data_IF_196684695553
#
_entry.id   IF_196684695553
#
_cell.length_a   1.000
_cell.length_b   1.000
_cell.length_c   1.000
_cell.angle_alpha   90.00
_cell.angle_beta   90.00
_cell.angle_gamma   90.00
#
_symmetry.space_group_name_H-M   'P 1'
#
loop_
_entity.id
_entity.type
_entity.pdbx_description
1 polymer ?
#
# COMPACT_ATOMS: atom_id res chain seq x y z
N UNK A 1 20.22 58.09 -47.89
CA UNK A 1 21.16 56.83 -46.85
C UNK A 1 19.79 56.12 -45.88
N UNK A 2 19.34 55.21 -46.34
CA UNK A 2 18.92 54.79 -45.09
C UNK A 2 18.67 53.26 -44.82
N UNK A 3 19.14 53.05 -43.55
CA UNK A 3 19.63 52.26 -43.02
C UNK A 3 18.55 51.31 -42.32
N UNK A 4 18.04 49.91 -43.01
CA UNK A 4 16.69 49.34 -42.39
C UNK A 4 16.86 48.67 -41.18
N UNK A 5 16.93 48.36 -39.98
CA UNK A 5 17.33 47.62 -38.89
C UNK A 5 16.15 46.48 -38.91
N UNK A 6 16.86 45.07 -39.08
CA UNK A 6 16.30 43.96 -39.15
C UNK A 6 16.08 43.43 -37.85
N UNK A 7 14.88 42.97 -36.80
CA UNK A 7 14.85 42.89 -35.57
C UNK A 7 14.64 41.52 -36.00
N UNK A 8 15.74 40.80 -35.38
CA UNK A 8 15.70 38.97 -34.87
C UNK A 8 14.77 38.51 -33.97
N UNK A 9 13.50 38.15 -34.02
CA UNK A 9 12.61 37.58 -33.40
C UNK A 9 13.16 35.92 -32.47
N UNK A 10 13.75 35.78 -31.45
CA UNK A 10 14.06 34.49 -31.29
C UNK A 10 12.86 33.75 -30.46
N UNK A 11 12.57 32.79 -30.95
CA UNK A 11 11.60 31.60 -30.31
C UNK A 11 12.70 31.07 -29.60
N UNK A 12 12.30 31.46 -28.40
CA UNK A 12 12.81 30.56 -27.32
C UNK A 12 12.19 29.59 -26.41
N UNK A 13 12.30 28.45 -27.67
CA UNK A 13 11.44 27.07 -27.07
C UNK A 13 11.90 26.72 -25.34
N UNK A 14 10.68 26.85 -24.84
CA UNK A 14 11.26 26.14 -23.21
C UNK A 14 10.48 25.00 -23.47
N UNK A 15 11.43 23.89 -23.02
CA UNK A 15 11.45 22.65 -23.01
C UNK A 15 10.67 22.29 -21.29
N UNK A 16 9.53 21.95 -21.82
CA UNK A 16 8.82 21.16 -20.46
C UNK A 16 9.71 20.10 -19.93
N UNK A 17 9.70 20.62 -19.08
CA UNK A 17 10.55 18.88 -18.27
C UNK A 17 9.20 18.24 -17.87
N UNK A 18 8.76 17.09 -18.35
CA UNK A 18 8.33 16.04 -17.91
C UNK A 18 8.51 15.87 -16.83
N UNK A 19 7.43 15.81 -15.54
CA UNK A 19 7.84 15.25 -14.55
C UNK A 19 8.35 13.81 -14.21
N UNK A 20 9.35 13.69 -13.80
CA UNK A 20 9.93 12.37 -13.54
C UNK A 20 9.28 11.48 -12.52
N UNK A 21 8.59 10.27 -13.62
CA UNK A 21 7.91 9.36 -12.75
C UNK A 21 9.05 8.55 -12.20
N UNK A 22 8.91 8.43 -10.70
CA UNK A 22 9.83 7.52 -9.85
C UNK A 22 9.32 6.39 -10.54
N UNK A 23 10.28 5.45 -10.15
CA UNK A 23 9.79 3.80 -10.40
C UNK A 23 9.30 3.56 -9.35
N UNK A 24 8.44 2.82 -9.41
CA UNK A 24 7.91 2.21 -8.37
C UNK A 24 8.25 1.16 -7.57
N UNK A 25 8.49 0.94 -6.31
CA UNK A 25 9.39 0.51 -4.73
C UNK A 25 9.37 -1.00 -5.31
N UNK A 26 8.07 -1.02 -5.84
CA UNK A 26 7.91 -2.76 -6.23
C UNK A 26 7.38 -3.05 -7.32
N UNK A 27 7.62 -4.20 -7.71
CA UNK A 27 6.33 -4.53 -9.09
C UNK A 27 4.88 -5.82 -8.82
N UNK A 28 4.10 -5.39 -9.65
CA UNK A 28 2.64 -6.23 -9.59
C UNK A 28 3.16 -7.59 -9.19
N UNK A 29 3.92 -8.13 -9.76
CA UNK A 29 4.37 -9.44 -9.98
C UNK A 29 4.77 -10.47 -8.83
N UNK A 30 5.76 -9.61 -8.02
CA UNK A 30 6.70 -9.66 -6.58
C UNK A 30 5.25 -10.01 -5.75
N UNK A 31 4.38 -8.61 -5.94
CA UNK A 31 3.41 -8.96 -4.84
C UNK A 31 2.48 -10.08 -4.75
N UNK A 32 1.96 -10.25 -5.99
CA UNK A 32 1.11 -11.09 -6.38
C UNK A 32 1.51 -12.32 -5.67
N UNK A 33 2.74 -12.74 -5.94
CA UNK A 33 3.60 -14.00 -5.83
C UNK A 33 3.58 -14.43 -4.29
N UNK A 34 4.05 -12.94 -3.45
CA UNK A 34 3.91 -12.87 -2.16
C UNK A 34 2.59 -13.65 -1.46
N UNK A 35 1.40 -12.66 -2.13
CA UNK A 35 0.06 -14.05 -1.32
C UNK A 35 -0.14 -14.42 -1.68
N UNK A 36 -0.29 -14.83 -3.02
CA UNK A 36 -0.16 -16.19 -3.71
C UNK A 36 0.18 -17.64 -3.02
N UNK A 37 1.48 -17.14 -2.50
CA UNK A 37 1.93 -18.20 -1.44
C UNK A 37 1.35 -17.78 -0.18
N UNK A 38 0.77 -16.94 0.27
CA UNK A 38 0.35 -16.66 1.54
C UNK A 38 -0.80 -17.48 1.68
N UNK A 39 -1.60 -17.49 0.69
CA UNK A 39 -2.85 -17.75 0.16
C UNK A 39 -2.93 -19.36 0.21
N UNK A 40 -2.07 -19.94 -0.50
CA UNK A 40 -1.70 -20.88 -0.29
C UNK A 40 -1.60 -21.99 0.93
N UNK A 41 -0.60 -21.24 1.92
CA UNK A 41 -0.43 -21.79 2.93
C UNK A 41 -1.88 -21.57 4.03
N UNK A 42 -2.94 -21.27 3.84
CA UNK A 42 -4.26 -20.90 4.38
C UNK A 42 -4.91 -22.51 4.09
N UNK A 43 -4.70 -23.27 3.24
CA UNK A 43 -5.29 -24.33 2.90
C UNK A 43 -4.96 -25.47 3.71
N UNK A 44 -6.33 -25.58 4.38
CA UNK A 44 -6.47 -26.60 5.02
C UNK A 44 -6.04 -28.59 4.83
N UNK A 45 -4.66 -28.55 5.28
CA UNK A 45 -4.63 -29.87 5.15
C UNK A 45 -5.83 -30.63 5.65
N UNK A 46 -6.41 -31.31 4.69
CA UNK A 46 -7.37 -32.44 5.01
C UNK A 46 -6.68 -33.70 6.06
N UNK A 47 -6.66 -33.05 7.08
CA UNK A 47 -6.05 -34.02 8.23
C UNK A 47 -7.08 -35.75 7.98
N UNK A 48 -6.33 -36.95 7.18
CA UNK A 48 -7.15 -38.20 8.07
C UNK A 48 -6.48 -38.53 9.05
N UNK A 49 -7.35 -39.00 10.14
CA UNK A 49 -6.49 -38.75 11.49
C UNK A 49 -7.24 -38.39 12.82
N UNK A 50 -6.63 -38.55 13.96
CA UNK A 50 -7.20 -38.29 15.35
C UNK A 50 -6.43 -36.52 15.30
N UNK A 51 -7.44 -36.00 16.41
CA UNK A 51 -6.87 -34.72 16.35
C UNK A 51 -5.41 -34.30 16.80
N UNK A 52 -5.09 -35.43 17.66
CA UNK A 52 -3.93 -35.50 17.98
C UNK A 52 -2.29 -35.55 16.46
N UNK A 53 -3.26 -36.00 15.37
CA UNK A 53 -2.25 -36.39 14.35
C UNK A 53 -2.12 -35.25 13.82
N UNK A 54 -3.47 -34.00 13.88
CA UNK A 54 -2.97 -32.70 12.75
C UNK A 54 -1.79 -31.67 13.26
N UNK A 55 -1.23 -31.17 13.05
CA UNK A 55 -0.67 -30.06 13.86
C UNK A 55 -1.37 -28.86 13.45
N UNK A 56 -2.19 -28.15 14.31
CA UNK A 56 -2.44 -26.97 13.98
C UNK A 56 -1.38 -25.72 14.48
N UNK A 57 -0.66 -25.47 13.19
CA UNK A 57 0.28 -24.54 13.03
C UNK A 57 -0.51 -23.91 12.13
N UNK A 58 -0.65 -22.27 12.31
CA UNK A 58 -1.27 -21.72 11.42
C UNK A 58 0.03 -21.15 10.69
N UNK A 59 -0.18 -21.60 9.96
CA UNK A 59 1.40 -21.13 8.51
C UNK A 59 1.55 -19.28 8.88
N UNK A 60 3.03 -19.79 9.22
CA UNK A 60 4.03 -18.27 9.44
C UNK A 60 3.28 -17.31 8.14
N UNK A 61 3.16 -17.74 6.87
CA UNK A 61 2.88 -17.27 5.97
C UNK A 61 1.62 -16.49 5.84
N UNK A 62 0.12 -16.84 6.27
CA UNK A 62 -1.06 -16.47 6.55
C UNK A 62 -1.36 -15.46 7.42
N UNK A 63 -0.31 -15.06 8.35
CA UNK A 63 -0.06 -13.65 8.97
C UNK A 63 0.80 -12.50 8.25
N UNK A 64 1.58 -12.94 7.13
CA UNK A 64 2.47 -12.26 6.77
C UNK A 64 2.17 -10.78 6.29
N UNK A 65 2.81 -9.81 6.36
CA UNK A 65 2.26 -8.28 6.34
C UNK A 65 3.38 -7.80 5.17
N UNK A 66 2.48 -7.50 4.35
CA UNK A 66 3.23 -6.33 3.30
C UNK A 66 3.07 -4.96 4.06
N UNK A 67 4.61 -4.32 3.31
CA UNK A 67 4.42 -2.79 3.66
C UNK A 67 4.03 -2.39 1.78
N UNK A 68 3.02 -1.41 1.89
CA UNK A 68 2.59 -0.80 0.64
C UNK A 68 3.40 0.31 0.74
N UNK A 69 4.27 0.66 1.17
CA UNK A 69 5.57 2.13 1.08
C UNK A 69 4.83 3.22 0.44
N UNK A 70 3.36 3.35 1.64
CA UNK A 70 2.65 4.70 0.81
C UNK A 70 3.47 5.90 1.69
N UNK A 71 3.62 6.87 1.29
CA UNK A 71 3.99 8.15 1.55
C UNK A 71 2.35 8.94 1.43
N UNK A 72 2.32 10.16 2.87
CA UNK A 72 1.05 10.69 3.07
C UNK A 72 1.96 12.29 2.57
N UNK A 73 0.98 13.24 2.03
CA UNK A 73 1.41 14.45 2.32
C UNK A 73 1.53 15.05 3.80
N UNK A 74 2.15 15.92 4.33
CA UNK A 74 2.76 16.36 5.72
C UNK A 74 1.35 16.84 6.40
N UNK A 75 0.98 15.78 7.83
CA UNK A 75 -0.11 15.86 8.63
C UNK A 75 -1.48 15.91 7.78
N UNK A 76 -1.46 15.18 6.69
CA UNK A 76 -2.43 14.72 5.45
C UNK A 76 -2.62 13.12 5.53
N UNK A 77 -4.10 12.90 5.07
CA UNK A 77 -4.32 11.72 4.48
C UNK A 77 -4.11 11.43 2.86
N UNK A 78 -3.69 12.83 2.27
CA UNK A 78 -3.50 12.73 0.85
C UNK A 78 -2.30 11.53 0.09
N UNK A 79 -2.69 11.13 -0.71
CA UNK A 79 -1.59 9.92 -1.23
C UNK A 79 -0.73 11.12 -1.90
N UNK A 80 0.84 11.23 -1.96
CA UNK A 80 1.90 11.27 -2.66
C UNK A 80 2.07 11.05 -4.36
N UNK A 81 2.44 11.18 -5.45
CA UNK A 81 2.61 10.56 -6.41
C UNK A 81 3.36 9.31 -6.42
N UNK A 82 4.41 9.59 -5.62
CA UNK A 82 5.21 8.20 -5.70
C UNK A 82 4.29 7.18 -4.43
N UNK A 83 3.41 7.12 -3.85
CA UNK A 83 2.59 6.72 -3.14
C UNK A 83 1.09 5.77 -4.10
N UNK A 84 1.05 6.37 -5.25
CA UNK A 84 0.31 6.43 -6.32
C UNK A 84 0.73 5.33 -7.29
N UNK A 85 1.95 5.42 -7.66
CA UNK A 85 2.45 4.81 -8.27
C UNK A 85 3.05 3.15 -8.18
N UNK A 86 3.21 3.43 -6.66
CA UNK A 86 3.21 1.84 -5.67
C UNK A 86 1.72 1.62 -5.56
N UNK A 87 0.69 2.17 -5.46
CA UNK A 87 -0.58 1.18 -4.99
C UNK A 87 -1.42 1.05 -6.67
N UNK A 88 -0.53 1.32 -7.79
CA UNK A 88 -0.83 1.22 -9.39
C UNK A 88 -0.72 -0.13 -9.00
N UNK A 89 0.93 -0.67 -8.62
CA UNK A 89 1.19 -2.24 -8.63
C UNK A 89 0.72 -2.77 -7.88
N UNK A 90 0.00 -2.56 -6.60
CA UNK A 90 -1.03 -3.23 -5.76
C UNK A 90 -1.76 -3.58 -6.35
N UNK A 91 -2.67 -2.85 -6.83
CA UNK A 91 -4.03 -2.85 -7.75
C UNK A 91 -3.81 -4.19 -9.05
N UNK A 92 -2.68 -3.81 -9.49
CA UNK A 92 -2.51 -4.48 -10.66
C UNK A 92 -2.20 -6.49 -10.00
N UNK A 93 -1.85 -6.19 -9.08
CA UNK A 93 -1.22 -7.55 -8.17
C UNK A 93 -2.25 -8.16 -8.06
N UNK A 94 -3.73 -6.99 -7.23
CA UNK A 94 -4.90 -7.46 -6.97
C UNK A 94 -6.07 -8.07 -8.22
N UNK A 95 -5.82 -7.85 -9.05
CA UNK A 95 -6.21 -8.57 -10.41
C UNK A 95 -5.99 -10.12 -10.77
N UNK A 96 -4.47 -10.26 -9.82
CA UNK A 96 -4.61 -11.47 -10.10
C UNK A 96 -5.09 -12.82 -10.51
N UNK A 97 -5.45 -13.65 -11.28
CA UNK A 97 -6.64 -14.63 -11.03
C UNK A 97 -6.14 -15.48 -9.44
N UNK A 98 -4.55 -15.75 -9.21
CA UNK A 98 -4.48 -16.32 -7.85
C UNK A 98 -5.43 -15.80 -6.92
N UNK A 99 -5.81 -14.67 -6.83
CA UNK A 99 -5.92 -14.21 -5.54
C UNK A 99 -7.27 -13.14 -5.45
N UNK A 100 -8.12 -13.88 -6.81
CA UNK A 100 -9.47 -13.50 -6.49
C UNK A 100 -10.46 -14.05 -5.83
N UNK A 101 -11.08 -13.29 -5.20
CA UNK A 101 -11.85 -13.49 -4.03
C UNK A 101 -11.21 -13.65 -2.64
N UNK A 102 -9.81 -13.28 -2.24
CA UNK A 102 -9.53 -12.72 -1.16
C UNK A 102 -9.69 -11.34 -0.86
N UNK A 103 -9.28 -11.68 0.38
CA UNK A 103 -9.51 -10.30 1.10
C UNK A 103 -8.65 -9.78 2.07
N UNK A 104 -8.64 -8.51 1.97
CA UNK A 104 -7.26 -7.58 2.50
C UNK A 104 -7.54 -6.92 3.73
N UNK A 105 -7.09 -6.64 5.19
CA UNK A 105 -6.68 -5.41 5.32
C UNK A 105 -5.72 -4.36 5.32
N UNK A 106 -5.90 -3.49 5.56
CA UNK A 106 -5.36 -2.02 5.12
C UNK A 106 -4.90 -1.22 6.32
N UNK A 107 -4.08 -1.81 6.91
CA UNK A 107 -3.55 -1.14 7.90
C UNK A 107 -2.54 0.32 8.26
N UNK A 108 -3.66 1.01 8.86
CA UNK A 108 -2.62 2.50 9.02
C UNK A 108 -1.83 2.62 10.02
N UNK A 109 -0.73 3.19 10.16
CA UNK A 109 -0.15 3.32 11.41
C UNK A 109 0.64 4.42 11.92
N UNK A 110 1.08 5.09 12.63
CA UNK A 110 1.44 6.54 13.06
C UNK A 110 2.88 5.90 13.89
N UNK A 111 3.76 6.98 13.91
CA UNK A 111 4.38 7.66 15.27
C UNK A 111 3.77 8.09 16.68
N UNK A 112 4.44 7.91 17.63
CA UNK A 112 3.68 8.47 19.32
C UNK A 112 3.85 9.76 18.98
N UNK A 113 4.16 10.51 17.90
CA UNK A 113 4.06 12.11 18.17
C UNK A 113 2.91 12.52 17.73
N UNK A 114 2.30 12.80 19.03
CA UNK A 114 0.97 13.53 19.25
C UNK A 114 -0.13 12.63 19.96
N UNK A 115 -1.60 13.53 19.90
CA UNK A 115 -2.24 12.58 20.82
C UNK A 115 -2.67 11.60 20.88
N UNK A 116 -3.23 10.33 21.55
CA UNK A 116 -3.49 9.12 20.84
C UNK A 116 -4.81 9.47 19.27
N UNK A 117 -5.69 9.78 20.62
CA UNK A 117 -7.04 9.94 19.79
C UNK A 117 -6.79 10.46 18.15
N UNK A 118 -6.16 11.78 17.77
CA UNK A 118 -5.10 12.08 16.71
C UNK A 118 -4.88 10.84 15.89
N UNK A 119 -3.49 10.33 16.51
CA UNK A 119 -3.02 9.02 15.70
C UNK A 119 -4.11 7.84 14.92
N UNK A 120 -4.65 7.95 16.08
CA UNK A 120 -6.07 6.60 15.63
C UNK A 120 -6.89 7.30 14.56
N UNK A 121 -7.78 8.26 14.49
CA UNK A 121 -8.05 9.09 13.43
C UNK A 121 -7.49 9.12 12.29
N UNK A 122 -6.09 9.93 12.20
CA UNK A 122 -5.54 10.00 11.59
C UNK A 122 -4.94 9.03 10.30
N UNK A 123 -4.90 7.48 11.25
CA UNK A 123 -4.04 6.48 10.78
C UNK A 123 -5.72 5.71 9.90
N UNK A 124 -6.67 5.69 10.88
CA UNK A 124 -8.23 5.22 10.10
C UNK A 124 -8.15 5.95 8.51
N UNK A 125 -8.05 7.28 8.59
CA UNK A 125 -8.20 8.00 7.33
C UNK A 125 -7.10 7.58 6.76
N UNK A 126 -6.05 7.40 6.58
CA UNK A 126 -4.92 7.00 5.59
C UNK A 126 -5.27 5.81 5.16
N UNK A 127 -5.76 4.78 6.08
CA UNK A 127 -6.35 2.78 5.24
C UNK A 127 -7.44 3.45 4.40
N UNK A 128 -8.25 4.04 5.02
CA UNK A 128 -9.15 4.40 4.00
C UNK A 128 -8.97 5.32 2.91
N UNK A 129 -8.02 6.32 2.55
CA UNK A 129 -7.43 6.67 1.39
C UNK A 129 -7.17 5.66 0.54
N UNK A 130 -6.27 4.43 1.17
CA UNK A 130 -5.75 3.68 0.30
C UNK A 130 -6.68 3.18 -0.41
N UNK A 131 -7.86 2.62 0.30
CA UNK A 131 -9.15 1.74 0.20
C UNK A 131 -9.29 2.47 -1.02
N UNK A 132 -10.00 3.69 -1.14
CA UNK A 132 -10.62 4.59 -1.89
C UNK A 132 -9.85 4.51 -2.88
N UNK A 133 -8.71 4.42 -3.21
CA UNK A 133 -8.05 4.58 -4.50
C UNK A 133 -7.72 3.28 -4.76
N UNK A 134 -7.35 2.09 -4.70
CA UNK A 134 -7.57 0.96 -4.62
C UNK A 134 -8.72 0.76 -5.29
N UNK A 135 -10.03 0.99 -4.96
CA UNK A 135 -11.62 1.20 -5.50
C UNK A 135 -11.55 1.75 -6.74
N UNK A 136 -10.90 2.95 -7.08
CA UNK A 136 -10.69 3.33 -7.93
C UNK A 136 -10.21 3.06 -8.95
N UNK A 137 -9.20 2.05 -8.55
CA UNK A 137 -8.31 1.16 -9.77
C UNK A 137 -9.16 0.24 -10.38
N UNK A 138 -10.11 0.02 -9.85
CA UNK A 138 -11.77 -0.98 -10.25
C UNK A 138 -10.87 -2.27 -9.37
N UNK A 139 -10.05 -2.54 -8.15
CA UNK A 139 -10.15 -3.64 -6.68
C UNK A 139 -11.68 -3.74 -6.52
N UNK A 140 -12.49 -4.51 -6.51
CA UNK A 140 -13.88 -4.82 -5.31
C UNK A 140 -13.23 -4.13 -4.14
N UNK A 141 -14.69 -3.22 -3.41
CA UNK A 141 -14.03 -2.24 -2.08
C UNK A 141 -14.72 -3.75 -0.96
N UNK A 142 -15.49 -4.38 -2.04
CA UNK A 142 -15.78 -5.50 -0.65
C UNK A 142 -14.48 -6.91 0.06
N UNK A 143 -13.52 -6.77 -1.06
CA UNK A 143 -12.11 -7.26 -0.87
C UNK A 143 -11.70 -6.23 -0.29
N UNK A 144 -11.85 -5.14 0.42
CA UNK A 144 -10.83 -4.05 1.28
C UNK A 144 -11.15 -4.01 2.29
N UNK A 145 -10.54 -4.27 3.54
CA UNK A 145 -11.38 -3.52 4.85
C UNK A 145 -9.49 -2.31 5.39
N UNK A 146 -9.94 -1.19 5.72
CA UNK A 146 -9.26 -0.55 6.26
C UNK A 146 -9.67 -0.40 7.73
N UNK A 147 -8.19 -0.25 8.43
CA UNK A 147 -7.92 -0.36 9.45
C UNK A 147 -7.02 0.78 10.53
N UNK A 148 -7.27 1.41 11.07
CA UNK A 148 -5.88 2.57 12.03
C UNK A 148 -5.35 1.80 13.25
N UNK A 149 -4.62 1.71 13.82
CA UNK A 149 -3.93 1.72 14.62
C UNK A 149 -3.24 2.34 15.63
N UNK A 150 -3.40 3.52 14.79
CA UNK A 150 -2.42 4.63 15.27
C UNK A 150 -0.72 4.46 15.59
N UNK A 151 -0.84 4.78 16.84
CA UNK A 151 0.54 4.53 17.34
C UNK A 151 0.76 3.34 18.35
N UNK A 152 -0.23 2.34 18.45
CA UNK A 152 -0.52 0.99 19.68
C UNK A 152 0.03 0.17 18.91
N UNK A 153 0.79 0.26 17.80
CA UNK A 153 1.52 -0.85 17.30
C UNK A 153 2.97 -0.49 16.31
N UNK A 154 3.93 -0.40 16.94
CA UNK A 154 5.37 0.26 16.44
C UNK A 154 5.84 -0.96 15.72
N UNK A 155 6.42 -0.84 14.57
CA UNK A 155 7.53 -1.75 13.72
C UNK A 155 8.45 -1.92 14.80
N UNK A 156 9.17 -0.70 15.14
CA UNK A 156 10.51 -0.74 16.13
C UNK A 156 10.74 -0.36 17.05
N UNK A 157 11.42 -0.12 18.24
CA UNK A 157 11.58 -0.18 19.89
C UNK A 157 11.64 1.29 19.82
N UNK A 158 12.22 2.46 18.93
CA UNK A 158 11.54 3.80 19.05
C UNK A 158 10.45 3.97 18.55
N UNK A 159 9.65 4.74 19.31
CA UNK A 159 8.13 5.10 18.90
C UNK A 159 8.21 6.16 18.34
N UNK A 160 8.65 7.02 18.27
CA UNK A 160 9.14 8.62 17.36
C UNK A 160 9.61 7.83 16.11
N UNK A 161 10.08 6.87 15.87
CA UNK A 161 11.18 6.47 14.17
C UNK A 161 9.88 6.50 13.82
N UNK A 162 10.42 7.39 12.25
CA UNK A 162 9.57 7.55 11.04
C UNK A 162 9.02 5.83 10.42
N UNK A 163 9.61 5.16 10.43
CA UNK A 163 9.57 3.25 10.24
C UNK A 163 8.09 3.33 10.62
N UNK A 164 7.36 3.86 11.73
CA UNK A 164 6.32 3.59 12.54
C UNK A 164 5.17 4.13 11.68
N UNK A 165 5.69 5.32 10.75
CA UNK A 165 4.93 5.62 9.95
C UNK A 165 4.08 4.94 8.73
N UNK A 166 3.60 4.09 8.29
CA UNK A 166 3.63 3.15 7.54
C UNK A 166 2.07 2.32 7.27
N UNK A 167 1.56 1.96 5.98
CA UNK A 167 0.64 1.31 6.01
C UNK A 167 0.86 -0.08 5.31
N UNK A 168 0.59 -0.97 5.83
CA UNK A 168 0.69 -2.81 6.15
C UNK A 168 -0.62 -2.64 5.59
N UNK A 169 0.00 -4.12 4.46
CA UNK A 169 -1.91 -5.00 4.38
C UNK A 169 -1.47 -6.57 4.64
N UNK A 170 -2.62 -7.52 4.54
CA UNK A 170 -2.27 -8.98 5.09
C UNK A 170 -3.30 -9.40 4.36
N UNK A 171 -3.52 -10.85 4.15
CA UNK A 171 -4.81 -11.61 3.89
C UNK A 171 -5.41 -11.47 5.08
N UNK A 172 -6.64 -11.43 5.26
CA UNK A 172 -7.81 -11.86 5.82
C UNK A 172 -8.20 -13.10 6.07
N UNK A 173 -8.46 -13.81 6.98
CA UNK A 173 -8.46 -15.58 7.15
C UNK A 173 -10.15 -15.51 7.22
N UNK A 174 -10.68 -15.98 6.02
CA UNK A 174 -11.89 -16.12 5.62
C UNK A 174 -12.40 -17.33 6.73
N UNK A 175 -13.63 -17.41 6.65
CA UNK A 175 -14.47 -17.87 8.24
C UNK A 175 -14.85 -19.17 7.48
#
# INVERSE_FOLDING_TARGET
MRASALAALGLAAGLLAAPAHADPAYKASTVADFFAKAALGKSRAICFGTAADCPQQPSPEATAKFDLLVAFEFDSDKLTAAAKENLDQFAMALHDPRLKGEKFEIDGHTDATGAEQYNQGLSERRAAAVVAYLASRGVDPEELKAKGFGKTKPRVSDPFSAENRRVETHLLDQP
#
